data_IF_284156146793
#
_entry.id   IF_284156146793
#
_cell.length_a   1.000
_cell.length_b   1.000
_cell.length_c   1.000
_cell.angle_alpha   90.00
_cell.angle_beta   90.00
_cell.angle_gamma   90.00
#
_symmetry.space_group_name_H-M   'P 1'
#
loop_
_entity.id
_entity.type
_entity.pdbx_description
1 polymer ?
#
# COMPACT_ATOMS: atom_id res chain seq x y z
N UNK A 1 -54.37 57.23 -6.51
CA UNK A 1 -53.39 56.78 -6.03
C UNK A 1 -53.40 55.11 -7.02
N UNK A 2 -52.67 54.96 -7.78
CA UNK A 2 -52.10 53.70 -7.80
C UNK A 2 -53.18 52.83 -9.33
N UNK A 3 -53.24 52.95 -10.52
CA UNK A 3 -52.68 52.33 -11.72
C UNK A 3 -52.92 50.55 -11.55
N UNK A 4 -53.44 50.22 -11.85
CA UNK A 4 -53.79 48.47 -12.58
C UNK A 4 -53.71 48.33 -13.88
N UNK A 5 -52.67 47.97 -14.56
CA UNK A 5 -52.65 47.86 -16.32
C UNK A 5 -53.29 46.54 -16.68
N UNK A 6 -54.49 46.94 -17.12
CA UNK A 6 -54.38 46.21 -18.97
C UNK A 6 -53.90 45.34 -19.36
N UNK A 7 -54.25 44.25 -20.09
CA UNK A 7 -54.84 43.99 -21.08
C UNK A 7 -54.69 42.76 -21.77
N UNK A 8 -55.78 41.88 -21.72
CA UNK A 8 -56.20 41.41 -23.77
C UNK A 8 -55.49 39.62 -23.28
N UNK A 9 -55.72 38.45 -23.74
CA UNK A 9 -56.66 38.00 -24.90
C UNK A 9 -57.08 36.81 -24.27
N UNK A 10 -58.16 36.09 -24.59
CA UNK A 10 -59.13 35.08 -25.29
C UNK A 10 -58.43 34.06 -26.30
N UNK A 11 -58.80 33.30 -26.33
CA UNK A 11 -59.68 32.15 -27.08
C UNK A 11 -58.86 31.07 -27.87
N UNK A 12 -59.55 29.79 -28.32
CA UNK A 12 -59.96 29.08 -29.09
C UNK A 12 -58.49 27.57 -28.79
N UNK A 13 -59.48 26.63 -29.49
CA UNK A 13 -58.99 24.93 -29.57
C UNK A 13 -58.05 24.52 -31.20
N UNK A 14 -57.34 24.23 -30.84
CA UNK A 14 -56.52 23.00 -31.54
C UNK A 14 -56.69 23.54 -33.35
N UNK A 15 -55.23 22.76 -33.79
CA UNK A 15 -54.89 21.54 -34.39
C UNK A 15 -53.94 21.12 -34.67
N UNK A 16 -53.00 20.01 -35.33
CA UNK A 16 -51.51 19.59 -35.06
C UNK A 16 -51.05 19.79 -36.38
N UNK A 17 -49.85 19.84 -36.02
CA UNK A 17 -48.51 20.05 -37.58
C UNK A 17 -47.35 19.04 -37.26
N UNK A 18 -47.24 18.45 -38.39
CA UNK A 18 -45.88 17.73 -38.55
C UNK A 18 -44.39 18.30 -38.97
N UNK A 19 -43.32 17.87 -38.80
CA UNK A 19 -42.30 17.53 -39.40
C UNK A 19 -41.56 18.49 -39.90
N UNK A 20 -39.90 19.19 -40.37
CA UNK A 20 -39.15 19.10 -40.81
C UNK A 20 -38.26 19.74 -40.50
N UNK A 21 -36.46 19.02 -40.78
CA UNK A 21 -35.78 18.49 -41.14
C UNK A 21 -34.20 19.68 -41.04
N UNK A 22 -33.27 19.44 -40.48
CA UNK A 22 -32.14 19.98 -41.64
C UNK A 22 -31.23 19.41 -40.89
N UNK A 23 -30.41 18.74 -42.41
CA UNK A 23 -29.25 17.60 -41.83
C UNK A 23 -27.72 19.15 -42.29
N UNK A 24 -26.46 18.88 -41.09
CA UNK A 24 -25.17 18.45 -41.68
C UNK A 24 -24.43 17.67 -41.00
N UNK A 25 -22.76 17.21 -41.09
CA UNK A 25 -22.09 16.17 -40.57
C UNK A 25 -20.70 16.72 -40.45
N UNK A 26 -20.25 16.00 -39.53
CA UNK A 26 -18.34 15.80 -39.10
C UNK A 26 -17.85 16.68 -38.14
N UNK A 27 -17.28 16.23 -37.09
CA UNK A 27 -15.63 16.51 -36.48
C UNK A 27 -15.91 15.82 -35.11
N UNK A 28 -16.15 14.27 -35.08
CA UNK A 28 -14.06 14.32 -34.36
C UNK A 28 -14.23 14.11 -33.14
N UNK A 29 -13.70 13.47 -32.27
CA UNK A 29 -12.83 12.77 -31.22
C UNK A 29 -13.64 13.17 -29.66
N UNK A 30 -14.26 11.87 -29.55
CA UNK A 30 -13.95 11.48 -27.87
C UNK A 30 -13.89 9.91 -27.87
N UNK A 31 -13.12 9.27 -29.08
CA UNK A 31 -12.75 8.03 -29.11
C UNK A 31 -11.14 7.85 -28.64
N UNK A 32 -11.18 7.97 -26.78
CA UNK A 32 -10.35 8.03 -26.14
C UNK A 32 -10.58 8.35 -24.58
N UNK A 33 -10.99 7.63 -24.02
CA UNK A 33 -10.90 7.45 -22.74
C UNK A 33 -11.30 5.94 -22.14
N UNK A 34 -11.45 5.12 -22.39
CA UNK A 34 -12.47 4.25 -22.07
C UNK A 34 -11.35 2.94 -22.11
N UNK A 35 -10.16 2.89 -21.71
CA UNK A 35 -8.97 2.06 -22.13
C UNK A 35 -8.25 1.74 -20.82
N UNK A 36 -8.35 2.80 -19.30
CA UNK A 36 -6.98 3.34 -18.58
C UNK A 36 -7.64 3.04 -16.98
N UNK A 37 -8.90 2.38 -16.85
CA UNK A 37 -9.19 2.49 -15.44
C UNK A 37 -9.19 1.29 -14.56
N UNK A 38 -8.86 0.24 -15.98
CA UNK A 38 -9.01 -1.06 -15.58
C UNK A 38 -7.58 -1.45 -15.23
N UNK A 39 -6.91 -1.82 -13.45
CA UNK A 39 -5.33 -2.48 -13.68
C UNK A 39 -4.87 -1.78 -12.52
N UNK A 40 -5.42 -0.18 -12.46
CA UNK A 40 -4.55 0.82 -11.44
C UNK A 40 -4.91 0.53 -10.09
N UNK A 41 -6.14 -0.19 -9.30
CA UNK A 41 -6.19 -0.21 -8.18
C UNK A 41 -5.67 -1.73 -7.36
N UNK A 42 -5.65 -2.54 -8.55
CA UNK A 42 -5.05 -4.05 -8.43
C UNK A 42 -3.67 -3.46 -7.88
N UNK A 43 -3.37 -3.31 -9.20
CA UNK A 43 -1.19 -2.28 -9.16
C UNK A 43 -1.38 -1.99 -7.26
N UNK A 44 -2.04 -1.14 -7.18
CA UNK A 44 -2.13 -0.08 -5.96
C UNK A 44 -1.98 -0.45 -4.97
N UNK A 45 -2.78 -2.04 -4.90
CA UNK A 45 -2.85 -2.86 -3.87
C UNK A 45 -1.86 -3.86 -3.40
N UNK A 46 -1.15 -4.67 -4.50
CA UNK A 46 0.33 -5.68 -4.42
C UNK A 46 1.08 -4.40 -4.31
N UNK A 47 1.43 -3.31 -5.06
CA UNK A 47 2.08 -2.04 -4.55
C UNK A 47 2.79 -1.92 -2.82
N UNK A 48 1.61 -1.51 -2.87
CA UNK A 48 1.71 -1.23 -1.26
C UNK A 48 1.72 -2.85 -0.29
N UNK A 49 1.40 -3.66 -0.45
CA UNK A 49 1.64 -4.51 0.32
C UNK A 49 3.62 -4.50 0.18
N UNK A 50 4.06 -4.95 -1.17
CA UNK A 50 5.22 -4.83 -1.54
C UNK A 50 6.10 -4.39 -0.80
N UNK A 51 5.90 -2.89 -0.55
CA UNK A 51 6.98 -1.65 0.16
C UNK A 51 6.79 -1.82 2.09
N UNK A 52 5.77 -1.81 1.94
CA UNK A 52 5.18 -2.20 3.27
C UNK A 52 6.01 -3.87 3.79
N UNK A 53 5.85 -4.44 3.14
CA UNK A 53 6.89 -5.54 3.11
C UNK A 53 8.26 -5.57 3.23
N UNK A 54 8.78 -4.97 2.01
CA UNK A 54 9.76 -5.04 2.14
C UNK A 54 10.65 -3.89 3.40
N UNK A 55 10.06 -2.70 3.87
CA UNK A 55 10.67 -2.04 4.71
C UNK A 55 10.55 -2.83 6.40
N UNK A 56 9.24 -3.41 6.26
CA UNK A 56 9.36 -4.49 7.69
C UNK A 56 9.71 -5.08 7.45
N UNK A 57 10.89 -6.10 6.71
CA UNK A 57 11.92 -7.16 6.48
C UNK A 57 13.25 -6.45 6.96
N UNK A 58 13.23 -5.40 6.36
CA UNK A 58 14.53 -4.44 6.44
C UNK A 58 14.85 -4.03 8.12
N UNK A 59 13.75 -3.36 8.47
CA UNK A 59 13.44 -3.04 10.05
C UNK A 59 13.55 -4.07 11.07
N UNK A 60 12.42 -5.19 11.21
CA UNK A 60 12.95 -6.15 12.07
C UNK A 60 13.75 -6.93 11.87
N UNK A 61 14.52 -6.86 10.94
CA UNK A 61 15.17 -8.50 10.90
C UNK A 61 16.59 -7.34 11.40
N UNK A 62 17.00 -6.41 11.05
CA UNK A 62 17.99 -5.19 11.56
C UNK A 62 17.53 -5.33 12.89
N UNK A 63 16.79 -5.33 13.46
CA UNK A 63 16.33 -4.46 15.14
C UNK A 63 16.56 -6.21 15.73
N UNK A 64 16.12 -7.04 15.36
CA UNK A 64 16.43 -8.48 15.57
C UNK A 64 18.03 -8.46 16.05
N UNK A 65 18.41 -8.26 14.65
CA UNK A 65 20.06 -8.89 14.97
C UNK A 65 20.85 -7.61 15.88
N UNK A 66 20.27 -6.36 15.95
CA UNK A 66 20.67 -5.52 16.76
C UNK A 66 20.61 -5.62 18.15
N UNK A 67 19.27 -6.68 18.67
CA UNK A 67 18.91 -6.68 19.76
C UNK A 67 19.65 -7.89 20.58
N UNK A 68 20.03 -8.96 19.54
CA UNK A 68 20.82 -10.04 20.14
C UNK A 68 22.22 -9.63 19.92
N UNK A 69 22.57 -8.30 19.10
CA UNK A 69 24.19 -8.16 19.38
C UNK A 69 24.12 -7.03 20.12
N UNK A 70 23.79 -6.43 20.92
CA UNK A 70 23.50 -5.71 22.10
C UNK A 70 24.25 -6.63 23.54
N UNK A 71 23.96 -8.06 23.23
CA UNK A 71 24.15 -9.01 24.10
C UNK A 71 25.04 -10.06 24.12
N UNK A 72 25.09 -10.63 23.09
CA UNK A 72 26.05 -11.03 22.25
C UNK A 72 26.79 -10.81 21.05
N UNK A 73 28.51 -11.10 21.66
CA UNK A 73 28.82 -11.02 20.51
C UNK A 73 29.47 -11.79 19.15
N UNK A 74 28.72 -12.75 19.26
CA UNK A 74 28.86 -14.09 18.08
C UNK A 74 27.99 -13.21 17.06
N UNK A 75 28.49 -13.55 15.85
CA UNK A 75 28.10 -13.61 14.53
C UNK A 75 27.48 -14.62 14.59
N UNK A 76 27.37 -15.62 14.83
CA UNK A 76 26.26 -17.15 14.37
C UNK A 76 25.09 -17.00 14.88
N UNK A 77 24.74 -16.38 16.02
CA UNK A 77 23.78 -16.03 16.97
C UNK A 77 22.98 -15.29 16.66
N UNK A 78 23.80 -13.61 16.03
CA UNK A 78 23.23 -12.86 15.22
C UNK A 78 22.56 -13.60 13.89
N UNK A 79 23.06 -13.85 13.23
CA UNK A 79 22.76 -14.04 11.66
C UNK A 79 21.67 -15.38 11.71
N UNK A 80 21.67 -16.28 12.76
CA UNK A 80 20.57 -17.44 12.93
C UNK A 80 19.44 -16.96 13.26
N UNK A 81 19.28 -16.01 14.22
CA UNK A 81 18.20 -14.90 14.63
C UNK A 81 17.68 -14.08 13.37
N UNK A 82 18.68 -13.38 12.69
CA UNK A 82 17.92 -12.59 11.52
C UNK A 82 17.61 -13.71 10.62
N UNK A 83 17.87 -14.58 10.41
CA UNK A 83 17.30 -15.67 9.32
C UNK A 83 15.62 -16.72 9.79
N UNK A 84 15.57 -16.86 11.20
CA UNK A 84 14.91 -16.91 11.87
C UNK A 84 13.88 -16.20 12.03
N UNK A 85 14.01 -14.63 11.90
CA UNK A 85 13.48 -13.73 11.96
C UNK A 85 12.76 -13.34 10.68
N UNK A 86 13.87 -13.51 9.48
CA UNK A 86 13.05 -13.94 8.15
C UNK A 86 12.05 -14.61 8.05
N UNK A 87 12.24 -15.73 8.58
CA UNK A 87 10.94 -16.88 8.43
C UNK A 87 10.05 -16.62 8.80
N UNK A 88 10.01 -16.28 10.10
CA UNK A 88 8.91 -15.77 10.66
C UNK A 88 8.37 -15.01 10.27
N UNK A 89 8.69 -13.53 10.33
CA UNK A 89 8.30 -12.46 9.64
C UNK A 89 7.90 -12.37 8.09
N UNK A 90 8.36 -13.03 7.32
CA UNK A 90 7.91 -13.51 5.88
C UNK A 90 6.58 -14.13 5.70
N UNK A 91 6.44 -15.20 6.94
CA UNK A 91 5.40 -16.23 6.41
C UNK A 91 3.99 -14.87 7.43
N UNK A 92 4.20 -14.53 8.47
CA UNK A 92 3.34 -13.73 9.37
C UNK A 92 2.84 -12.62 8.39
N UNK A 93 3.96 -11.41 7.83
CA UNK A 93 3.25 -10.70 6.79
C UNK A 93 2.45 -11.43 5.65
N UNK A 94 2.72 -12.27 4.98
CA UNK A 94 1.68 -13.15 4.29
C UNK A 94 0.50 -12.74 4.90
N UNK A 95 0.22 -13.97 5.68
CA UNK A 95 -0.87 -14.56 6.66
C UNK A 95 -2.12 -13.38 6.70
N UNK A 96 -0.89 -11.99 7.56
CA UNK A 96 -1.59 -10.63 7.90
C UNK A 96 -2.44 -10.15 6.66
N UNK A 97 -1.37 -10.23 5.41
CA UNK A 97 -2.09 -9.02 4.45
C UNK A 97 -2.93 -9.73 3.54
N UNK A 98 -2.92 -11.79 3.46
CA UNK A 98 -4.09 -12.06 3.52
C UNK A 98 -5.31 -11.36 3.71
N UNK A 99 -5.14 -12.17 5.17
CA UNK A 99 -6.12 -11.69 6.08
C UNK A 99 -7.01 -10.66 5.94
N UNK A 100 -5.87 -9.46 5.58
CA UNK A 100 -6.37 -7.89 5.59
C UNK A 100 -7.04 -7.84 4.25
N UNK A 101 -6.63 -8.42 3.34
CA UNK A 101 -7.30 -7.92 1.75
C UNK A 101 -8.40 -8.74 2.09
N UNK A 102 -8.35 -9.81 2.37
CA UNK A 102 -9.65 -10.60 2.43
C UNK A 102 -10.87 -9.85 2.59
N UNK A 103 -10.43 -9.55 4.20
CA UNK A 103 -11.40 -8.66 5.41
C UNK A 103 -12.13 -7.85 4.55
N UNK A 104 -11.18 -7.39 3.43
CA UNK A 104 -11.48 -5.65 2.59
C UNK A 104 -12.70 -6.46 1.14
N UNK A 105 -12.31 -7.80 0.82
CA UNK A 105 -13.07 -8.49 -0.35
C UNK A 105 -14.59 -8.78 0.33
N UNK A 106 -14.37 -8.91 1.67
CA UNK A 106 -15.94 -9.52 2.04
C UNK A 106 -16.92 -7.79 2.58
N UNK A 107 -16.41 -7.16 2.73
CA UNK A 107 -16.95 -5.82 2.76
C UNK A 107 -17.38 -5.40 1.44
N UNK A 108 -16.53 -5.48 0.44
CA UNK A 108 -16.97 -4.71 -0.71
C UNK A 108 -18.22 -5.32 -1.40
N UNK A 109 -18.27 -6.81 -1.04
CA UNK A 109 -19.17 -7.83 -1.66
C UNK A 109 -20.31 -8.01 -0.68
N UNK A 110 -20.35 -7.73 0.74
CA UNK A 110 -21.65 -7.13 1.51
C UNK A 110 -22.06 -6.07 1.03
N UNK A 111 -21.08 -4.73 0.51
CA UNK A 111 -21.82 -3.59 0.51
C UNK A 111 -22.80 -3.97 -1.17
N UNK A 112 -22.10 -4.47 -2.16
CA UNK A 112 -22.33 -4.82 -3.65
C UNK A 112 -23.84 -5.88 -3.35
N UNK A 113 -24.15 -6.66 -2.43
CA UNK A 113 -25.21 -7.53 -2.16
C UNK A 113 -26.26 -6.60 -1.78
N UNK A 114 -26.57 -5.33 -0.80
CA UNK A 114 -27.15 -4.80 -0.13
C UNK A 114 -27.48 -3.58 -1.35
N UNK A 115 -26.52 -3.17 -2.11
CA UNK A 115 -26.69 -2.32 -3.68
C UNK A 115 -27.71 -2.44 -4.58
N UNK A 116 -27.05 -3.95 -4.70
CA UNK A 116 -27.77 -4.78 -5.61
C UNK A 116 -29.32 -5.33 -5.08
N UNK A 117 -30.00 -5.47 -4.09
CA UNK A 117 -31.21 -6.02 -3.12
C UNK A 117 -32.18 -4.53 -3.31
N UNK A 118 -31.23 -3.18 -2.91
CA UNK A 118 -31.95 -1.88 -3.19
C UNK A 118 -32.20 -1.61 -4.68
N UNK A 119 -31.65 -1.61 -5.38
CA UNK A 119 -31.86 -0.89 -6.88
C UNK A 119 -32.47 -1.60 -7.70
N UNK A 120 -33.66 -2.87 -7.24
CA UNK A 120 -34.37 -4.31 -7.74
C UNK A 120 -35.64 -3.56 -9.34
N UNK A 121 -35.42 -1.42 -8.98
CA UNK A 121 -36.39 -1.19 -9.90
C UNK A 121 -36.30 -0.18 -10.94
N UNK A 122 -34.64 0.12 -10.86
CA UNK A 122 -34.35 0.75 -11.57
C UNK A 122 -33.14 0.16 -12.63
N UNK A 123 -33.20 0.12 -13.98
CA UNK A 123 -32.65 -0.37 -14.94
C UNK A 123 -30.38 -0.38 -14.39
N UNK A 124 -29.95 -1.52 -14.33
CA UNK A 124 -29.23 -2.22 -13.47
C UNK A 124 -27.69 -1.12 -13.95
N UNK A 125 -27.22 -0.25 -13.57
CA UNK A 125 -26.43 0.65 -13.62
C UNK A 125 -25.13 -0.48 -12.82
N UNK A 126 -24.46 -0.96 -13.66
CA UNK A 126 -23.34 -2.13 -13.52
C UNK A 126 -22.09 -1.49 -12.37
N UNK A 127 -22.97 -1.46 -11.08
CA UNK A 127 -21.66 -1.40 -10.19
C UNK A 127 -20.47 -2.27 -10.76
N UNK A 128 -19.63 -1.48 -10.96
CA UNK A 128 -18.24 -2.62 -11.10
C UNK A 128 -17.99 -3.09 -10.57
N UNK A 129 -17.95 -4.39 -11.18
CA UNK A 129 -17.08 -5.46 -11.00
C UNK A 129 -16.19 -6.12 -11.11
N UNK A 130 -15.50 -5.52 -11.91
CA UNK A 130 -13.78 -5.66 -12.31
C UNK A 130 -12.91 -5.21 -11.48
N UNK A 131 -12.94 -4.47 -10.20
CA UNK A 131 -12.08 -4.11 -9.04
C UNK A 131 -11.96 -4.59 -7.81
N UNK A 132 -12.55 -5.64 -7.73
CA UNK A 132 -12.01 -6.42 -6.70
C UNK A 132 -10.08 -6.78 -6.03
N UNK A 133 -10.19 -6.42 -4.72
CA UNK A 133 -8.93 -7.19 -3.96
C UNK A 133 -8.41 -8.53 -4.73
N UNK A 134 -6.96 -8.55 -5.01
CA UNK A 134 -6.35 -9.81 -4.85
C UNK A 134 -5.89 -10.16 -3.92
N UNK A 135 -6.33 -11.05 -2.92
CA UNK A 135 -5.62 -11.56 -1.86
C UNK A 135 -3.99 -12.04 -1.54
N UNK A 136 -4.19 -13.17 -2.57
CA UNK A 136 -3.08 -14.42 -2.69
C UNK A 136 -1.95 -13.10 -3.50
N UNK A 137 -2.01 -12.61 -4.12
CA UNK A 137 -1.35 -11.42 -4.71
C UNK A 137 -1.03 -11.04 -4.53
N UNK A 138 -1.54 -9.87 -3.12
CA UNK A 138 -0.77 -9.13 -2.29
C UNK A 138 -0.18 -9.60 -0.87
N UNK A 139 -0.55 -11.11 -0.42
CA UNK A 139 -0.05 -11.89 0.24
C UNK A 139 1.38 -12.51 -0.16
N UNK A 140 1.47 -12.83 -1.62
CA UNK A 140 2.83 -13.33 -2.24
C UNK A 140 3.73 -12.02 -2.59
N UNK A 141 3.08 -11.02 -2.92
CA UNK A 141 4.57 -9.68 -2.81
C UNK A 141 4.41 -9.47 -1.85
N UNK A 142 3.62 -9.38 -0.80
CA UNK A 142 4.85 -8.69 0.55
C UNK A 142 5.51 -9.69 1.14
N UNK A 143 5.29 -11.09 1.58
CA UNK A 143 6.42 -12.01 1.76
C UNK A 143 7.86 -12.02 1.53
N UNK A 144 7.44 -12.14 -0.36
CA UNK A 144 8.76 -11.58 -1.40
C UNK A 144 9.50 -10.57 -0.80
N UNK A 145 8.81 -9.44 -0.93
CA UNK A 145 9.54 -8.07 -0.36
C UNK A 145 9.84 -8.05 0.99
N UNK A 146 9.46 -8.61 1.59
CA UNK A 146 10.00 -8.57 3.18
C UNK A 146 11.32 -9.23 2.95
N UNK A 147 11.21 -11.11 2.73
CA UNK A 147 12.55 -11.45 2.79
C UNK A 147 13.50 -11.02 1.85
N UNK A 148 13.58 -9.84 0.82
CA UNK A 148 14.38 -9.59 -0.02
C UNK A 148 14.98 -8.26 1.01
N UNK A 149 13.88 -6.65 1.46
CA UNK A 149 14.48 -6.29 2.72
C UNK A 149 15.20 -7.09 3.69
N UNK A 150 14.89 -8.06 4.32
CA UNK A 150 15.48 -8.64 4.98
C UNK A 150 17.02 -8.97 4.80
N UNK A 151 17.06 -9.51 3.65
CA UNK A 151 18.39 -10.33 3.25
C UNK A 151 19.61 -9.20 3.53
N UNK A 152 19.60 -7.76 3.27
CA UNK A 152 20.60 -6.88 3.18
C UNK A 152 21.04 -6.35 4.44
N UNK A 153 20.54 -6.89 5.86
CA UNK A 153 21.08 -6.29 7.18
C UNK A 153 21.46 -8.16 7.56
N UNK A 154 21.05 -9.00 6.72
CA UNK A 154 21.85 -10.40 6.71
C UNK A 154 23.08 -10.67 6.53
N UNK A 155 23.09 -10.24 4.78
CA UNK A 155 24.33 -10.13 4.26
C UNK A 155 25.29 -9.24 5.37
N UNK A 156 25.08 -8.30 4.99
CA UNK A 156 25.94 -6.85 5.99
C UNK A 156 26.63 -7.67 6.92
N UNK A 157 25.49 -8.31 7.88
CA UNK A 157 26.38 -9.14 9.30
C UNK A 157 27.25 -10.37 8.74
N UNK A 158 27.03 -10.93 7.49
CA UNK A 158 27.90 -12.39 7.43
C UNK A 158 28.98 -11.84 7.26
N UNK A 159 29.80 -10.79 6.49
CA UNK A 159 30.71 -10.77 6.38
C UNK A 159 32.14 -10.18 6.89
N UNK A 160 31.11 -9.74 7.99
CA UNK A 160 32.10 -8.80 8.99
C UNK A 160 32.50 -9.73 10.75
N UNK A 161 33.93 -10.12 10.64
CA UNK A 161 34.24 -10.95 12.20
C UNK A 161 34.19 -9.57 13.30
N UNK A 162 34.87 -8.33 13.19
CA UNK A 162 34.59 -7.79 14.09
C UNK A 162 33.34 -6.92 14.90
N UNK A 163 33.08 -7.46 15.71
CA UNK A 163 32.01 -7.01 16.81
C UNK A 163 31.50 -5.73 16.43
N UNK A 164 32.04 -4.59 16.74
CA UNK A 164 31.98 -3.09 16.81
C UNK A 164 31.62 -2.51 15.21
N UNK A 165 32.37 -3.34 14.53
CA UNK A 165 32.80 -2.74 13.10
C UNK A 165 31.47 -3.35 12.12
N UNK A 166 30.69 -4.98 12.67
CA UNK A 166 29.77 -5.23 12.01
C UNK A 166 28.82 -4.94 12.61
N UNK A 167 28.31 -4.22 13.90
CA UNK A 167 26.99 -3.58 14.16
C UNK A 167 26.83 -2.20 13.51
N UNK A 168 28.12 -1.56 13.18
CA UNK A 168 28.08 -0.22 12.59
C UNK A 168 27.79 -0.42 11.13
N UNK A 169 28.43 -2.05 10.45
CA UNK A 169 27.94 -1.92 9.18
C UNK A 169 26.68 -2.63 8.98
N UNK A 170 25.93 -3.38 9.76
CA UNK A 170 24.77 -3.86 9.46
C UNK A 170 23.48 -2.49 9.77
N UNK A 171 23.84 -1.67 10.77
CA UNK A 171 23.15 -0.39 10.70
C UNK A 171 23.39 0.49 9.35
N UNK A 172 24.68 0.82 9.09
CA UNK A 172 24.38 1.50 7.99
C UNK A 172 23.96 1.02 6.17
N UNK A 173 24.35 -0.59 6.13
CA UNK A 173 23.39 -0.73 5.17
C UNK A 173 22.23 -0.94 4.96
N UNK A 174 21.69 -1.10 6.69
CA UNK A 174 20.12 -1.00 6.78
C UNK A 174 19.62 0.36 6.49
N UNK A 175 20.43 1.86 7.18
CA UNK A 175 20.11 3.11 6.58
C UNK A 175 20.04 3.02 5.13
N UNK A 176 21.09 3.04 4.15
CA UNK A 176 21.27 2.75 2.95
C UNK A 176 19.97 2.36 2.51
N UNK A 177 19.97 1.16 2.68
CA UNK A 177 18.85 0.40 2.07
C UNK A 177 17.35 1.28 2.32
N UNK A 178 17.12 1.77 3.71
CA UNK A 178 15.42 2.14 4.61
C UNK A 178 15.61 3.52 3.32
N UNK A 179 16.72 4.30 2.47
CA UNK A 179 16.47 5.20 2.12
C UNK A 179 16.25 4.98 0.62
N UNK A 180 16.38 3.91 0.05
CA UNK A 180 16.30 3.70 -0.95
C UNK A 180 15.03 2.65 -1.48
N UNK A 181 14.57 2.00 -0.53
CA UNK A 181 13.35 1.32 -0.26
C UNK A 181 12.54 2.22 -0.08
N UNK A 182 12.64 3.06 1.05
CA UNK A 182 11.62 4.36 1.31
C UNK A 182 11.39 5.10 -0.20
N UNK A 183 12.43 5.70 -0.88
CA UNK A 183 12.57 6.14 -1.99
C UNK A 183 11.65 5.72 -3.45
N UNK A 184 12.01 4.42 -3.53
CA UNK A 184 11.17 3.84 -4.50
C UNK A 184 9.79 3.44 -3.93
N UNK A 185 9.56 3.36 -2.72
CA UNK A 185 8.07 2.90 -1.93
C UNK A 185 7.47 4.52 -2.45
N UNK A 186 8.32 5.64 -2.41
CA UNK A 186 7.88 6.75 -2.50
C UNK A 186 7.20 7.34 -4.00
N UNK A 187 8.23 6.68 -5.17
CA UNK A 187 8.11 6.56 -6.58
C UNK A 187 7.27 6.19 -6.90
N UNK A 188 6.95 4.71 -6.68
CA UNK A 188 5.87 3.83 -6.61
C UNK A 188 4.59 4.41 -6.02
N UNK A 189 4.27 5.19 -5.05
CA UNK A 189 2.95 5.36 -4.61
C UNK A 189 3.16 7.11 -5.27
N UNK A 190 3.80 7.63 -6.06
CA UNK A 190 3.14 9.43 -6.38
C UNK A 190 3.69 10.35 -5.33
N UNK A 191 4.21 9.96 -4.23
CA UNK A 191 4.10 10.18 -2.71
C UNK A 191 6.02 11.52 -2.88
N UNK A 192 5.84 12.39 -2.09
CA UNK A 192 7.15 12.77 -1.69
C UNK A 192 8.50 12.07 -1.27
N UNK A 193 9.47 11.89 -2.14
CA UNK A 193 10.55 11.26 -2.30
C UNK A 193 11.14 11.46 -0.50
N UNK A 194 11.41 12.92 -0.29
CA UNK A 194 12.56 12.99 0.81
C UNK A 194 11.28 12.91 2.18
N UNK A 195 10.38 13.06 1.96
CA UNK A 195 9.10 13.03 3.49
C UNK A 195 9.12 11.79 3.33
N UNK A 196 9.07 10.76 2.35
CA UNK A 196 8.58 9.22 2.75
C UNK A 196 10.15 8.49 2.98
N UNK A 197 11.24 8.83 2.59
CA UNK A 197 12.48 8.13 3.01
C UNK A 197 12.38 8.52 4.42
N UNK A 198 12.73 10.16 4.37
CA UNK A 198 13.05 10.45 6.13
C UNK A 198 12.23 9.58 6.99
N UNK A 199 10.84 9.67 7.03
CA UNK A 199 9.75 9.00 7.77
C UNK A 199 10.37 7.57 8.16
N UNK A 200 10.40 7.20 7.11
CA UNK A 200 11.12 5.61 7.29
C UNK A 200 12.40 5.24 8.03
N UNK A 201 13.49 6.08 7.81
CA UNK A 201 14.69 5.97 8.02
C UNK A 201 14.49 6.23 9.84
N UNK A 202 13.63 7.51 10.00
CA UNK A 202 13.85 7.81 11.23
C UNK A 202 12.84 6.76 12.04
N UNK A 203 11.94 5.90 11.46
CA UNK A 203 11.43 5.40 12.08
C UNK A 203 12.31 3.98 12.71
N UNK A 204 12.62 3.61 11.56
CA UNK A 204 13.46 2.27 11.19
C UNK A 204 14.42 2.42 12.49
N UNK A 205 15.24 3.44 12.51
CA UNK A 205 16.30 4.11 13.82
C UNK A 205 15.86 3.79 15.10
N UNK A 206 14.71 4.22 15.41
CA UNK A 206 14.29 4.70 16.39
C UNK A 206 13.77 3.24 16.92
N UNK A 207 12.95 2.07 16.16
CA UNK A 207 12.79 0.95 16.54
C UNK A 207 14.14 -0.08 16.70
N UNK A 208 15.71 0.22 15.83
CA UNK A 208 16.51 -0.57 16.21
C UNK A 208 17.05 0.15 17.49
N UNK A 209 17.28 1.43 17.95
CA UNK A 209 17.91 1.55 19.38
C UNK A 209 16.89 1.37 20.27
N UNK A 210 15.11 1.22 20.52
CA UNK A 210 14.68 0.69 21.25
C UNK A 210 15.09 -0.64 21.64
N UNK A 211 15.05 -1.37 20.28
CA UNK A 211 15.42 -2.79 20.28
C UNK A 211 16.53 -3.43 20.73
N UNK A 212 17.36 -2.55 20.42
CA UNK A 212 19.20 -2.43 21.53
C UNK A 212 19.33 -2.31 22.74
N UNK A 213 18.40 -1.24 23.24
CA UNK A 213 18.30 -0.57 24.40
C UNK A 213 17.91 -1.51 25.05
N UNK A 214 16.69 -1.79 24.78
CA UNK A 214 15.98 -2.95 25.46
C UNK A 214 17.17 -4.32 25.94
N UNK A 215 17.23 -4.82 24.88
CA UNK A 215 17.99 -5.98 25.19
C UNK A 215 19.12 -5.92 25.95
N UNK A 216 20.19 -4.58 25.77
CA UNK A 216 20.98 -4.44 26.14
C UNK A 216 20.60 -4.65 27.88
N UNK A 217 19.59 -3.82 28.32
CA UNK A 217 19.19 -3.39 29.87
C UNK A 217 18.83 -5.10 30.57
N UNK A 218 18.44 -5.45 30.24
CA UNK A 218 18.20 -6.90 30.16
C UNK A 218 19.21 -8.14 30.37
N UNK A 219 20.12 -7.54 29.26
CA UNK A 219 21.17 -8.52 29.31
C UNK A 219 22.63 -8.25 30.40
N UNK A 220 22.55 -6.90 30.86
CA UNK A 220 22.94 -6.30 32.24
C UNK A 220 22.30 -6.57 33.32
N UNK A 221 21.36 -7.03 33.16
CA UNK A 221 20.29 -7.34 34.36
C UNK A 221 20.75 -8.70 35.18
N UNK A 222 21.36 -9.29 33.63
CA UNK A 222 21.44 -10.93 34.14
C UNK A 222 20.43 -11.64 35.02
N UNK A 223 19.60 -11.56 34.41
CA UNK A 223 18.72 -13.15 33.62
C UNK A 223 19.72 -14.63 33.15
#
# INVERSE_FOLDING_TARGET
>A
MSIHINQTYQQSALPAVSNMDIERPQTMKENKENEDCIDYSQRAQWLRAAVLGANDGLVSTASLMMGVGAVKEDVKLMVLTGFAGLIAGACSMAIGEYVSVYSQLDIELAQIKRDNVANKNEEAESADKENLPNPFQAAGASAIAFSLGAMVPLLAASFIRDHKVRLGVVTGATSLALLVFGGLGAVLGKAPLVKSSLRVLIGGWIAMAITYGLTKLIGTSGL
#
